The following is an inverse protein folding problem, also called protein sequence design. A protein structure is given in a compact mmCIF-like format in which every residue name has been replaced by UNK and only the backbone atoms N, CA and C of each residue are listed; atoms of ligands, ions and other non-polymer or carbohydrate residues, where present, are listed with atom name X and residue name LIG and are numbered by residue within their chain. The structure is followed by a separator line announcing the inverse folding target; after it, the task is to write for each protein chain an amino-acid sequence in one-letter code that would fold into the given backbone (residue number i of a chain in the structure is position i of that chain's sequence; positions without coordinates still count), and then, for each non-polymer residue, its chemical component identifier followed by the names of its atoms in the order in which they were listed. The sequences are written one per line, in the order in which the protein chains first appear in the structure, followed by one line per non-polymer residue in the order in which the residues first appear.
data_IF_392533559289
#
_entry.id   IF_392533559289
#
_cell.length_a   1.000
_cell.length_b   1.000
_cell.length_c   1.000
_cell.angle_alpha   90.00
_cell.angle_beta   90.00
_cell.angle_gamma   90.00
#
_symmetry.space_group_name_H-M   'P 1'
#
loop_
_entity.id
_entity.type
_entity.pdbx_description
1 polymer ?
#
# COMPACT_ATOMS: atom_id res chain seq x y z
N UNK A 1 -26.23 2.08 -6.97
CA UNK A 1 -25.45 2.66 -5.61
C UNK A 1 -24.17 3.26 -6.45
N UNK A 2 -23.63 4.61 -6.30
CA UNK A 2 -22.51 4.73 -6.22
C UNK A 2 -21.47 3.94 -5.60
N UNK A 3 -20.34 3.60 -5.96
CA UNK A 3 -18.92 2.94 -5.44
C UNK A 3 -18.35 3.63 -4.98
N UNK A 4 -17.88 3.01 -3.55
CA UNK A 4 -17.28 3.70 -2.90
C UNK A 4 -16.05 3.24 -2.60
N UNK A 5 -14.81 3.74 -1.95
CA UNK A 5 -13.48 3.16 -1.48
C UNK A 5 -12.62 3.88 -0.66
N UNK A 6 -12.21 3.23 0.37
CA UNK A 6 -11.74 3.32 1.10
C UNK A 6 -9.84 3.60 1.42
N UNK A 7 -9.81 5.16 0.75
CA UNK A 7 -8.25 5.35 0.76
C UNK A 7 -7.47 5.96 1.78
N UNK A 8 -6.23 5.74 1.64
CA UNK A 8 -5.25 6.66 2.80
C UNK A 8 -4.38 7.54 2.17
N UNK A 9 -4.22 7.12 1.03
CA UNK A 9 -3.27 8.60 0.63
C UNK A 9 -3.77 8.88 -1.27
N UNK A 10 -3.46 9.68 -1.45
CA UNK A 10 -3.17 9.96 -3.12
C UNK A 10 -2.03 10.75 -3.17
N UNK A 11 -0.69 10.07 -3.73
CA UNK A 11 0.26 10.46 -3.97
C UNK A 11 0.64 11.39 -5.41
N UNK A 12 0.88 12.40 -6.07
CA UNK A 12 1.03 13.05 -6.86
C UNK A 12 2.28 12.75 -7.42
N UNK A 13 2.51 12.87 -8.37
CA UNK A 13 4.18 13.18 -9.49
C UNK A 13 5.37 11.99 -8.66
N UNK A 14 4.90 10.80 -8.95
CA UNK A 14 5.56 9.59 -8.64
C UNK A 14 6.41 9.30 -9.62
N UNK A 15 7.58 8.74 -9.06
CA UNK A 15 8.93 8.64 -10.81
C UNK A 15 8.95 6.92 -10.16
N UNK A 16 8.27 6.42 -9.32
CA UNK A 16 9.33 4.82 -8.77
C UNK A 16 7.72 3.81 -8.77
N UNK A 17 6.91 4.10 -9.51
CA UNK A 17 5.94 3.28 -9.21
C UNK A 17 4.85 3.22 -10.73
N UNK A 18 6.00 2.40 -11.44
CA UNK A 18 5.67 1.80 -12.55
C UNK A 18 6.33 2.94 -13.92
N UNK A 19 5.86 2.69 -14.99
CA UNK A 19 6.83 3.79 -16.37
C UNK A 19 6.21 4.89 -16.21
N UNK A 20 6.75 6.48 -16.70
CA UNK A 20 6.50 7.73 -16.59
C UNK A 20 5.99 8.36 -15.35
N UNK A 21 5.87 9.40 -15.27
CA UNK A 21 5.35 10.10 -14.09
C UNK A 21 3.44 9.61 -13.69
N UNK A 22 3.72 9.51 -13.00
CA UNK A 22 2.16 8.67 -11.95
C UNK A 22 1.81 9.31 -10.71
N UNK A 23 0.32 9.52 -10.83
CA UNK A 23 -0.35 9.66 -9.37
C UNK A 23 -1.06 8.17 -8.76
N UNK A 24 -0.28 8.29 -7.64
CA UNK A 24 -0.50 7.22 -7.18
C UNK A 24 -1.74 6.85 -6.00
N UNK A 25 -3.08 6.05 -6.01
CA UNK A 25 -3.68 5.94 -5.45
C UNK A 25 -3.53 4.88 -4.35
N UNK A 26 -3.57 4.93 -3.00
CA UNK A 26 -3.74 4.28 -1.73
C UNK A 26 -4.72 3.65 -1.39
N UNK A 27 -5.40 2.29 -1.45
CA UNK A 27 -5.79 1.67 -0.96
C UNK A 27 -5.67 1.08 0.67
N UNK A 28 -6.99 1.01 1.56
CA UNK A 28 -6.95 0.34 2.49
C UNK A 28 -7.51 -0.87 2.90
N UNK A 29 -6.81 -1.52 3.84
CA UNK A 29 -7.19 -3.10 3.53
C UNK A 29 -5.66 -3.84 2.71
N UNK A 30 -5.48 -4.60 3.77
CA UNK A 30 -4.58 -6.03 3.02
C UNK A 30 -4.79 -7.15 3.66
N UNK A 31 -4.85 -8.24 2.84
CA UNK A 31 -4.87 -9.62 3.51
C UNK A 31 -4.02 -10.34 3.73
N UNK A 32 -2.39 -9.32 3.66
CA UNK A 32 -1.57 -10.32 4.26
C UNK A 32 -1.01 -9.33 5.35
N UNK A 33 -0.19 -9.77 5.98
CA UNK A 33 0.60 -9.23 7.12
C UNK A 33 1.82 -9.34 7.13
N UNK A 34 2.30 -8.46 6.26
CA UNK A 34 4.15 -8.60 5.98
C UNK A 34 4.89 -7.31 7.61
N UNK A 35 5.87 -8.39 7.85
CA UNK A 35 6.60 -7.99 8.94
C UNK A 35 7.62 -6.41 8.72
N UNK A 36 7.67 -6.47 7.61
CA UNK A 36 8.50 -5.05 6.85
C UNK A 36 7.00 -4.56 6.00
N UNK A 37 6.25 -4.67 6.61
CA UNK A 37 5.54 -3.58 5.68
C UNK A 37 5.79 -2.01 5.51
N UNK A 38 5.92 -0.97 4.43
CA UNK A 38 6.33 -0.23 4.77
C UNK A 38 5.22 0.68 4.73
N UNK A 39 3.75 0.67 3.87
CA UNK A 39 2.66 1.16 5.00
C UNK A 39 1.51 0.71 5.89
N UNK A 40 1.74 0.53 6.81
CA UNK A 40 1.20 -0.20 7.72
C UNK A 40 -0.19 0.18 8.09
N UNK A 41 -0.16 1.44 7.59
CA UNK A 41 -1.40 2.29 7.68
C UNK A 41 -2.22 2.07 6.70
N UNK A 42 -2.07 1.12 5.50
CA UNK A 42 -2.85 0.33 4.98
C UNK A 42 -3.37 -1.20 5.38
N UNK A 43 -3.16 -1.71 6.16
CA UNK A 43 -3.28 -3.09 6.68
C UNK A 43 -5.31 -2.92 7.20
N UNK A 44 -5.20 -2.10 8.08
CA UNK A 44 -6.58 -2.09 8.76
C UNK A 44 -7.65 -1.57 7.29
N UNK A 45 -8.42 -2.25 6.98
CA UNK A 45 -10.01 -1.98 6.09
C UNK A 45 -10.60 -0.53 7.02
N UNK A 46 -10.50 -0.34 8.51
CA UNK A 46 -11.05 0.71 8.83
C UNK A 46 -10.21 1.49 9.39
N UNK A 47 -10.75 2.71 9.67
CA UNK A 47 -9.93 4.10 10.18
C UNK A 47 -8.91 4.00 11.40
N UNK A 48 -7.98 4.43 11.03
CA UNK A 48 -7.32 4.47 12.13
C UNK A 48 -6.59 6.18 12.34
N UNK A 49 -6.25 6.28 14.15
CA UNK A 49 -5.52 7.31 14.55
C UNK A 49 -4.03 6.93 14.51
N UNK A 50 -3.56 7.49 13.99
CA UNK A 50 -1.80 8.03 14.28
C UNK A 50 -1.49 8.66 14.87
N UNK A 51 -0.69 8.60 15.79
CA UNK A 51 0.47 9.53 16.23
C UNK A 51 1.91 9.48 16.30
N UNK A 52 2.51 10.79 15.58
CA UNK A 52 4.11 11.07 15.38
C UNK A 52 4.48 11.66 17.05
N UNK A 53 5.43 10.52 18.11
CA UNK A 53 5.57 11.47 19.41
C UNK A 53 6.58 12.48 18.85
N UNK A 54 7.68 12.33 18.28
CA UNK A 54 8.35 13.09 17.66
C UNK A 54 7.91 14.65 17.50
N UNK A 55 6.51 14.80 16.76
CA UNK A 55 5.83 15.42 16.66
C UNK A 55 5.29 16.59 17.55
N UNK A 56 4.82 16.12 18.95
CA UNK A 56 4.33 16.31 19.79
C UNK A 56 4.93 17.47 20.98
N UNK A 57 4.19 18.59 20.90
CA UNK A 57 4.55 19.80 22.00
C UNK A 57 4.18 19.80 23.22
N UNK A 58 3.64 18.58 23.41
CA UNK A 58 2.61 18.11 24.90
C UNK A 58 1.48 19.71 25.26
N UNK A 59 0.85 19.85 24.34
CA UNK A 59 0.45 21.31 24.13
C UNK A 59 -1.22 21.03 25.37
N UNK A 60 -1.28 19.73 25.16
CA UNK A 60 -2.85 19.07 26.14
C UNK A 60 -4.00 19.77 24.99
N UNK A 61 -4.47 20.10 23.89
CA UNK A 61 -4.94 20.81 22.97
C UNK A 61 -6.41 20.02 22.56
N UNK A 62 -5.57 18.54 22.42
CA UNK A 62 -6.25 17.30 21.73
C UNK A 62 -6.64 16.65 22.48
N UNK A 63 -6.49 16.72 24.06
CA UNK A 63 -7.35 16.20 25.00
C UNK A 63 -8.51 16.95 25.64
N UNK A 64 -8.50 18.48 25.26
CA UNK A 64 -9.50 19.11 25.72
C UNK A 64 -10.25 19.30 24.38
N UNK A 65 -10.06 18.82 23.36
CA UNK A 65 -10.74 18.43 22.34
C UNK A 65 -11.65 17.21 21.88
N UNK A 66 -11.49 16.34 22.89
CA UNK A 66 -11.95 15.27 22.54
C UNK A 66 -13.01 14.84 23.65
N UNK A 67 -14.75 15.05 23.35
CA UNK A 67 -15.34 14.33 23.46
C UNK A 67 -15.27 13.04 23.89
N UNK A 68 -14.10 11.77 23.73
CA UNK A 68 -14.30 10.62 24.12
C UNK A 68 -13.37 10.16 24.79
N UNK A 69 -12.76 11.42 25.29
CA UNK A 69 -11.33 10.89 26.50
C UNK A 69 -10.45 10.32 25.63
N UNK A 70 -10.12 10.32 24.42
CA UNK A 70 -9.06 9.38 23.81
C UNK A 70 -7.65 10.06 24.34
N UNK A 71 -7.57 11.06 24.88
CA UNK A 71 -6.31 11.30 25.16
C UNK A 71 -6.32 11.88 26.24
N UNK A 72 -5.34 11.64 27.27
CA UNK A 72 -4.63 11.65 28.61
C UNK A 72 -3.33 12.16 28.28
N UNK A 73 -2.93 12.86 30.09
CA UNK A 73 -1.54 13.47 29.85
C UNK A 73 -1.10 12.60 31.31
N UNK A 74 0.41 11.82 31.38
CA UNK A 74 0.90 11.53 32.59
C UNK A 74 2.64 12.09 32.56
N UNK A 75 2.92 13.19 33.20
CA UNK A 75 3.58 13.85 33.18
C UNK A 75 4.25 14.14 31.92
N UNK A 76 5.58 13.38 31.09
CA UNK A 76 5.97 14.26 29.75
C UNK A 76 5.39 12.85 29.06
N UNK A 77 4.14 11.97 29.18
CA UNK A 77 3.36 10.87 28.11
C UNK A 77 2.43 11.29 27.66
N UNK A 78 2.30 11.08 26.48
CA UNK A 78 0.94 11.50 25.74
C UNK A 78 0.38 10.23 26.00
N UNK A 79 -0.96 9.63 26.30
CA UNK A 79 -1.13 8.20 26.21
C UNK A 79 -2.59 8.73 25.42
N UNK A 80 -2.59 7.35 24.56
CA UNK A 80 -3.90 7.20 23.17
C UNK A 80 -4.62 6.55 23.52
N UNK A 81 -5.70 6.21 23.98
CA UNK A 81 -6.60 5.15 23.77
C UNK A 81 -7.51 4.88 22.78
N UNK A 82 -7.21 4.73 21.66
CA UNK A 82 -7.76 4.40 20.43
C UNK A 82 -9.10 3.53 20.07
N UNK A 83 -9.51 2.65 21.43
CA UNK A 83 -10.53 2.10 21.06
C UNK A 83 -11.80 2.86 21.13
N UNK A 84 -11.37 4.22 21.77
CA UNK A 84 -12.77 5.20 22.27
C UNK A 84 -12.91 5.68 21.10
N UNK A 85 -12.00 5.66 19.97
CA UNK A 85 -11.84 7.04 18.74
C UNK A 85 -12.89 6.96 17.48
N UNK A 86 -13.91 7.45 17.71
CA UNK A 86 -14.81 7.68 16.38
C UNK A 86 -14.00 8.74 15.60
N UNK A 87 -13.25 8.54 15.50
CA UNK A 87 -12.74 9.32 14.09
C UNK A 87 -13.04 10.94 13.59
N UNK A 88 -13.82 11.47 14.80
CA UNK A 88 -14.28 12.88 14.38
C UNK A 88 -13.58 14.20 14.22
N UNK A 89 -11.97 13.57 13.77
CA UNK A 89 -11.21 14.91 13.19
C UNK A 89 -10.65 15.70 14.38
N UNK A 90 -11.89 16.35 15.71
CA UNK A 90 -11.43 17.48 16.83
C UNK A 90 -9.82 17.43 16.64
N UNK A 91 -9.61 16.38 17.24
CA UNK A 91 -7.77 16.67 17.87
C UNK A 91 -7.01 16.54 16.98
N UNK A 92 -7.16 16.55 15.21
CA UNK A 92 -6.26 16.48 14.52
C UNK A 92 -6.55 18.06 14.29
N UNK A 93 -7.44 18.44 14.04
CA UNK A 93 -7.86 19.80 13.61
C UNK A 93 -7.20 20.92 14.09
N UNK A 94 -7.33 20.50 15.29
CA UNK A 94 -6.06 21.22 16.24
C UNK A 94 -5.23 20.98 16.62
N UNK A 95 -4.50 20.09 16.37
CA UNK A 95 -3.59 20.18 16.72
C UNK A 95 -2.30 20.95 15.45
N UNK A 96 -1.40 21.86 16.15
CA UNK A 96 -0.69 22.54 15.60
C UNK A 96 0.60 22.09 14.94
N UNK A 97 0.83 21.41 15.32
CA UNK A 97 2.31 20.24 14.87
C UNK A 97 2.10 19.01 14.24
N UNK A 98 0.82 19.05 14.06
CA UNK A 98 0.48 17.56 12.41
C UNK A 98 1.27 16.78 13.19
N UNK A 99 0.84 16.46 14.72
CA UNK A 99 1.50 14.92 15.12
C UNK A 99 0.10 14.19 15.26
N UNK A 100 -0.81 14.39 14.96
CA UNK A 100 -2.30 13.75 14.96
C UNK A 100 -2.67 13.56 13.40
N UNK A 101 -2.64 12.05 13.43
CA UNK A 101 -3.58 12.21 11.87
C UNK A 101 -4.57 10.72 11.56
N UNK A 102 -5.35 11.27 10.63
CA UNK A 102 -6.54 9.89 10.61
C UNK A 102 -6.34 9.42 9.44
N UNK A 103 -5.64 7.83 8.69
CA UNK A 103 -5.40 7.39 7.74
C UNK A 103 -7.18 6.79 7.43
N UNK A 104 -7.11 6.21 6.46
CA UNK A 104 -8.61 6.19 5.67
C UNK A 104 -9.75 7.05 5.69
N UNK A 105 -10.13 7.80 4.47
CA UNK A 105 -11.03 8.22 3.95
C UNK A 105 -12.01 7.47 2.69
N UNK A 106 -13.03 7.71 2.95
CA UNK A 106 -14.02 7.24 1.49
C UNK A 106 -14.33 8.30 0.68
N UNK A 107 -13.83 7.83 -0.61
CA UNK A 107 -13.84 8.69 -2.05
C UNK A 107 -15.09 7.95 -2.93
N UNK A 108 -15.59 8.67 -3.64
CA UNK A 108 -16.20 7.79 -4.86
C UNK A 108 -15.10 7.83 -5.83
N UNK A 109 -15.28 7.06 -7.22
CA UNK A 109 -14.93 7.32 -8.28
C UNK A 109 -14.41 8.58 -8.87
N UNK A 110 -15.51 9.27 -9.22
CA UNK A 110 -15.54 11.14 -9.09
C UNK A 110 -14.55 11.80 -8.34
N UNK A 111 -14.56 11.57 -7.24
CA UNK A 111 -13.58 12.44 -6.08
C UNK A 111 -11.99 11.39 -6.06
N UNK A 112 -11.87 10.63 -6.96
CA UNK A 112 -10.73 9.95 -7.10
C UNK A 112 -9.77 10.38 -8.30
N UNK A 113 -10.79 10.41 -9.57
CA UNK A 113 -10.73 11.26 -11.18
C UNK A 113 -10.75 12.18 -10.90
N UNK A 114 -10.99 13.08 -9.82
CA UNK A 114 -10.51 14.87 -9.51
C UNK A 114 -9.14 14.79 -9.31
N UNK A 115 -8.76 14.26 -8.57
CA UNK A 115 -7.39 14.21 -7.68
C UNK A 115 -6.77 13.40 -9.15
N UNK A 116 -6.41 12.64 -9.43
CA UNK A 116 -5.59 12.33 -10.77
C UNK A 116 -5.29 13.46 -11.66
N UNK A 117 -6.70 13.82 -12.07
CA UNK A 117 -6.33 15.10 -13.36
C UNK A 117 -5.87 16.10 -13.40
N UNK A 118 -5.65 16.40 -11.66
CA UNK A 118 -4.33 17.38 -11.54
C UNK A 118 -3.26 17.28 -11.59
N UNK A 119 -2.83 16.31 -12.49
CA UNK A 119 -1.34 15.76 -12.41
C UNK A 119 -1.62 15.10 -14.50
N UNK A 120 -2.46 15.01 -14.94
CA UNK A 120 -2.74 14.48 -16.59
C UNK A 120 -1.76 15.45 -17.03
N UNK A 121 -1.28 16.51 -17.31
CA UNK A 121 -0.55 17.17 -17.54
C UNK A 121 1.39 16.87 -17.60
N UNK A 122 1.50 16.01 -16.84
CA UNK A 122 2.71 15.58 -16.57
C UNK A 122 2.58 14.27 -17.02
N UNK A 123 1.54 12.97 -17.46
CA UNK A 123 1.75 11.80 -17.49
C UNK A 123 2.45 11.54 -18.90
N UNK A 124 2.52 12.62 -20.07
CA UNK A 124 2.94 12.15 -21.44
C UNK A 124 2.30 10.91 -22.20
N UNK A 125 3.35 10.45 -22.77
CA UNK A 125 3.18 8.99 -23.19
C UNK A 125 3.19 7.88 -22.74
N UNK A 126 3.59 7.80 -21.32
CA UNK A 126 3.92 6.34 -20.77
C UNK A 126 3.49 6.62 -18.94
N UNK A 127 3.22 7.57 -18.89
CA UNK A 127 2.79 8.37 -17.16
C UNK A 127 1.52 7.75 -16.99
N UNK A 128 0.63 7.69 -16.20
CA UNK A 128 -0.44 7.62 -15.86
C UNK A 128 -1.00 7.48 -14.24
N UNK A 129 -1.71 6.09 -13.76
CA UNK A 129 -2.20 6.22 -12.34
C UNK A 129 -1.95 4.93 -12.24
N UNK A 130 -1.35 4.51 -10.82
CA UNK A 130 -0.93 3.14 -10.41
C UNK A 130 -1.49 2.99 -8.95
N UNK A 131 -2.37 1.84 -9.11
CA UNK A 131 -3.41 1.58 -7.51
C UNK A 131 -2.74 0.44 -6.82
N UNK A 132 -2.32 1.05 -5.45
CA UNK A 132 -1.07 0.73 -4.54
C UNK A 132 -2.12 1.05 -3.08
N UNK A 133 -1.02 0.57 -1.79
CA UNK A 133 -1.46 1.07 -0.71
C UNK A 133 -1.27 -0.43 0.15
N UNK A 134 -2.52 -1.57 0.56
CA UNK A 134 -2.70 -2.50 1.08
C UNK A 134 -2.27 -3.17 -0.18
N UNK A 135 -4.00 -3.59 -0.12
CA UNK A 135 -3.61 -4.48 -1.65
C UNK A 135 -5.24 -4.38 -2.37
N UNK A 136 -5.15 -3.36 -3.62
CA UNK A 136 -6.20 -2.83 -4.14
C UNK A 136 -7.49 -3.55 -4.74
N UNK A 137 -6.43 -5.19 -4.83
CA UNK A 137 -8.27 -5.97 -5.00
C UNK A 137 -9.21 -6.37 -3.63
N UNK A 138 -8.45 -6.08 -2.09
CA UNK A 138 -9.37 -5.87 -1.38
C UNK A 138 -10.81 -5.26 -1.36
N UNK A 139 -10.85 -4.34 -2.91
CA UNK A 139 -12.01 -3.49 -2.81
C UNK A 139 -11.79 -3.44 -4.15
N UNK A 140 -12.06 -4.36 -4.91
CA UNK A 140 -12.56 -4.79 -6.56
C UNK A 140 -13.19 -4.33 -6.99
N UNK A 141 -14.44 -3.89 -6.19
CA UNK A 141 -15.33 -3.58 -7.49
C UNK A 141 -15.25 -1.91 -7.70
N UNK A 142 -14.69 -1.01 -6.54
CA UNK A 142 -14.11 0.02 -6.14
C UNK A 142 -12.90 0.29 -7.48
N UNK A 143 -11.69 -0.39 -7.44
CA UNK A 143 -10.57 -0.69 -8.31
C UNK A 143 -11.04 -0.47 -9.56
N UNK A 144 -12.42 -1.48 -10.10
CA UNK A 144 -12.53 -2.04 -11.19
C UNK A 144 -13.08 -0.79 -12.55
N UNK A 145 -13.85 -0.23 -11.56
CA UNK A 145 -14.37 1.30 -11.48
C UNK A 145 -13.43 2.08 -12.09
N UNK A 146 -12.53 2.58 -11.44
CA UNK A 146 -11.47 3.13 -11.28
C UNK A 146 -10.61 2.92 -12.48
N UNK A 147 -10.24 2.00 -12.68
CA UNK A 147 -9.46 1.17 -14.11
C UNK A 147 -10.20 1.64 -15.38
N UNK A 148 -11.09 1.36 -15.42
CA UNK A 148 -12.20 1.66 -16.62
C UNK A 148 -12.39 3.25 -16.62
N UNK A 149 -12.48 3.80 -15.95
CA UNK A 149 -12.58 5.45 -15.84
C UNK A 149 -10.91 6.07 -16.34
N UNK A 150 -10.24 5.72 -15.63
CA UNK A 150 -8.41 6.26 -16.28
C UNK A 150 -8.36 5.46 -17.96
N UNK A 151 -8.91 4.55 -17.99
CA UNK A 151 -8.95 4.34 -19.53
C UNK A 151 -9.63 4.93 -20.59
N UNK A 152 -11.11 5.25 -20.25
CA UNK A 152 -12.08 6.08 -20.78
C UNK A 152 -11.15 7.27 -20.92
N UNK A 153 -10.17 8.20 -20.16
CA UNK A 153 -9.31 9.00 -19.79
C UNK A 153 -8.15 9.00 -20.97
N UNK A 154 -8.05 7.96 -21.64
CA UNK A 154 -6.83 7.60 -21.87
C UNK A 154 -5.35 7.09 -21.39
N UNK A 155 -5.43 7.12 -19.76
CA UNK A 155 -4.07 7.04 -18.83
C UNK A 155 -3.89 5.73 -18.41
N UNK A 156 -2.46 5.65 -18.76
CA UNK A 156 -1.62 4.37 -18.56
C UNK A 156 -2.30 4.31 -17.16
N UNK A 157 -2.14 2.49 -16.77
CA UNK A 157 -3.35 1.78 -15.91
C UNK A 157 -1.87 1.34 -15.25
N UNK A 158 -1.74 1.44 -14.07
CA UNK A 158 -0.63 0.27 -13.30
C UNK A 158 -1.30 -0.26 -12.13
N UNK A 159 -1.21 -1.57 -11.46
CA UNK A 159 -1.71 -1.91 -10.26
C UNK A 159 -0.63 -2.61 -9.96
N UNK A 160 -0.29 -2.18 -8.30
CA UNK A 160 0.62 -2.81 -7.97
C UNK A 160 0.07 -3.79 -6.35
N UNK A 161 0.79 -4.62 -6.34
CA UNK A 161 -0.53 -6.34 -6.02
C UNK A 161 0.65 -7.04 -5.59
N UNK A 162 0.55 -7.42 -4.50
CA UNK A 162 0.70 -8.89 -3.67
C UNK A 162 0.44 -9.99 -4.35
N UNK A 163 -0.68 -10.24 -5.52
CA UNK A 163 -1.14 -11.03 -6.02
C UNK A 163 -2.12 -11.87 -4.92
N UNK A 164 -2.24 -11.66 -3.85
CA UNK A 164 -2.91 -12.46 -3.05
C UNK A 164 -4.69 -12.22 -3.24
N UNK A 165 -5.22 -12.56 -4.53
CA UNK A 165 -6.37 -12.13 -4.51
C UNK A 165 -7.39 -13.31 -5.51
N UNK A 166 -8.88 -13.30 -5.86
CA UNK A 166 -9.22 -13.93 -6.66
C UNK A 166 -8.43 -14.74 -7.84
N UNK A 167 -7.94 -15.37 -8.89
CA UNK A 167 -8.13 -15.28 -10.02
C UNK A 167 -9.21 -14.31 -11.06
N UNK A 168 -10.21 -14.86 -11.07
CA UNK A 168 -10.80 -13.64 -11.47
C UNK A 168 -10.52 -12.31 -11.67
N UNK A 169 -10.76 -12.11 -10.38
CA UNK A 169 -10.37 -10.47 -10.13
C UNK A 169 -9.40 -10.19 -11.05
N UNK A 170 -8.24 -10.57 -10.98
CA UNK A 170 -7.03 -10.26 -11.83
C UNK A 170 -6.96 -10.74 -13.18
N UNK A 171 -7.72 -11.47 -13.83
CA UNK A 171 -7.88 -11.58 -14.91
C UNK A 171 -8.75 -10.25 -15.49
N UNK A 172 -9.93 -10.11 -14.38
CA UNK A 172 -11.04 -9.44 -14.89
C UNK A 172 -9.96 -7.59 -15.06
N UNK A 173 -9.38 -7.17 -14.25
CA UNK A 173 -8.70 -5.94 -13.94
C UNK A 173 -7.55 -6.31 -15.11
N UNK A 174 -7.38 -6.82 -15.47
CA UNK A 174 -5.96 -6.90 -16.35
C UNK A 174 -7.08 -6.35 -17.62
N UNK A 175 -8.07 -6.10 -17.72
CA UNK A 175 -8.76 -6.08 -19.35
C UNK A 175 -8.14 -4.47 -19.53
N UNK A 176 -7.69 -3.67 -18.30
CA UNK A 176 -7.86 -2.00 -18.39
C UNK A 176 -6.70 -1.63 -17.68
N UNK A 177 -5.16 -2.55 -17.21
CA UNK A 177 -4.46 -3.21 -16.68
C UNK A 177 -2.73 -2.99 -18.12
N UNK A 178 -2.04 -1.70 -17.72
CA UNK A 178 -0.92 -2.14 -18.95
C UNK A 178 -0.07 -2.10 -17.95
N UNK A 179 0.43 -2.34 -17.19
CA UNK A 179 1.65 -3.04 -16.11
C UNK A 179 0.83 -3.42 -14.84
N UNK A 180 1.17 -4.84 -14.60
CA UNK A 180 1.29 -5.06 -13.07
C UNK A 180 2.46 -5.23 -12.23
N UNK A 181 2.93 -4.05 -11.11
CA UNK A 181 3.72 -4.25 -10.42
C UNK A 181 3.83 -5.55 -9.66
N UNK A 182 4.22 -6.61 -9.64
CA UNK A 182 3.87 -7.65 -8.63
C UNK A 182 4.96 -8.07 -7.90
N UNK A 183 4.18 -7.83 -6.15
CA UNK A 183 5.36 -8.23 -5.32
C UNK A 183 5.64 -10.12 -5.37
N UNK A 184 6.96 -9.91 -5.36
CA UNK A 184 7.80 -11.56 -4.85
C UNK A 184 8.19 -11.09 -3.59
N UNK A 185 7.58 -11.52 -2.69
CA UNK A 185 7.95 -11.17 -1.41
C UNK A 185 9.02 -12.22 -0.69
N UNK A 186 8.56 -13.24 -1.07
CA UNK A 186 9.33 -14.39 -1.08
C UNK A 186 8.75 -16.33 -1.74
N UNK A 187 10.21 -16.38 -2.28
CA UNK A 187 9.31 -17.51 -3.61
C UNK A 187 9.57 -19.22 -2.51
N UNK A 188 9.78 -19.33 -1.33
CA UNK A 188 9.44 -20.72 -0.51
C UNK A 188 8.07 -20.04 0.32
N UNK A 189 7.44 -20.98 0.04
CA UNK A 189 5.85 -21.25 0.54
C UNK A 189 5.47 -20.83 2.31
N UNK A 190 6.48 -21.77 2.95
CA UNK A 190 6.44 -21.69 4.30
C UNK A 190 6.85 -20.73 5.15
N UNK A 191 8.50 -20.10 4.28
CA UNK A 191 8.90 -18.53 4.50
C UNK A 191 7.80 -17.79 4.59
N UNK A 192 7.30 -17.56 3.31
CA UNK A 192 6.22 -16.79 3.00
C UNK A 192 5.19 -16.53 4.02
N UNK A 193 4.59 -17.53 4.38
CA UNK A 193 3.65 -17.49 5.77
C UNK A 193 4.21 -17.30 6.62
N UNK A 194 5.22 -17.34 7.04
CA UNK A 194 6.10 -17.34 8.16
C UNK A 194 5.88 -15.48 8.38
N UNK A 195 6.16 -14.73 7.19
CA UNK A 195 6.79 -13.49 7.02
C UNK A 195 5.70 -12.83 6.85
N UNK A 196 5.03 -13.61 6.25
CA UNK A 196 3.59 -12.04 5.70
C UNK A 196 1.92 -12.82 5.85
N UNK A 197 2.33 -14.08 6.55
CA UNK A 197 0.47 -14.48 7.06
C UNK A 197 0.01 -15.51 6.64
N UNK A 198 0.44 -15.67 4.98
CA UNK A 198 -0.23 -16.52 3.99
C UNK A 198 1.27 -17.24 3.09
N UNK A 199 0.60 -18.48 2.97
CA UNK A 199 1.58 -19.10 1.51
C UNK A 199 1.52 -17.75 0.22
N UNK A 200 2.38 -18.47 -0.44
CA UNK A 200 2.39 -17.97 -2.21
C UNK A 200 1.78 -18.46 -3.12
N UNK A 201 1.11 -19.84 -2.87
CA UNK A 201 0.58 -20.44 -3.80
C UNK A 201 -0.41 -19.92 -4.59
N UNK A 202 -1.37 -19.14 -4.08
CA UNK A 202 -2.65 -18.52 -5.19
C UNK A 202 -1.77 -17.46 -5.41
N UNK A 203 -0.60 -17.00 -5.01
CA UNK A 203 -0.21 -15.72 -5.26
C UNK A 203 0.63 -16.02 -6.92
N UNK A 204 1.27 -17.09 -6.96
CA UNK A 204 2.14 -17.74 -7.86
C UNK A 204 0.85 -18.52 -9.28
N UNK A 205 -0.25 -18.82 -8.43
CA UNK A 205 -1.24 -19.34 -9.40
C UNK A 205 -1.53 -17.81 -10.34
N UNK A 206 -1.46 -16.95 -9.74
CA UNK A 206 -2.17 -15.45 -9.96
C UNK A 206 -1.26 -14.83 -11.52
N UNK A 207 0.28 -14.93 -10.89
CA UNK A 207 1.22 -14.61 -12.12
C UNK A 207 0.94 -15.85 -12.87
N UNK A 208 1.07 -16.93 -12.46
CA UNK A 208 0.77 -18.00 -13.71
C UNK A 208 -0.48 -17.58 -15.26
N UNK A 209 -1.48 -17.42 -14.39
CA UNK A 209 -2.44 -16.82 -14.66
C UNK A 209 -2.38 -15.50 -15.91
N UNK A 210 -1.80 -14.60 -15.34
CA UNK A 210 -0.97 -13.31 -16.08
C UNK A 210 -0.45 -13.40 -17.02
N UNK A 211 0.17 -14.44 -17.14
CA UNK A 211 0.97 -15.06 -18.47
C UNK A 211 0.78 -15.72 -19.26
N UNK A 212 -0.50 -16.51 -18.79
CA UNK A 212 -1.66 -16.83 -19.82
C UNK A 212 -2.24 -15.86 -20.68
N UNK A 213 -2.57 -14.93 -20.19
CA UNK A 213 -3.33 -13.76 -20.67
C UNK A 213 -2.16 -12.65 -21.29
N UNK A 214 -0.92 -12.88 -21.74
CA UNK A 214 0.40 -12.09 -21.56
C UNK A 214 0.56 -10.67 -20.93
N UNK A 215 -0.47 -10.56 -20.17
CA UNK A 215 -0.44 -9.49 -19.37
C UNK A 215 1.15 -8.59 -18.86
N UNK A 216 1.69 -7.70 -19.04
CA UNK A 216 2.93 -7.42 -18.86
C UNK A 216 3.27 -7.07 -17.20
N UNK A 217 4.31 -7.77 -16.59
CA UNK A 217 4.23 -7.73 -14.81
C UNK A 217 5.62 -7.14 -15.08
N UNK A 218 5.92 -6.33 -14.36
CA UNK A 218 7.44 -5.96 -13.54
C UNK A 218 7.24 -6.54 -12.28
N UNK A 219 7.93 -7.43 -12.09
CA UNK A 219 8.29 -8.25 -10.76
C UNK A 219 9.37 -7.55 -9.67
N UNK A 220 8.47 -7.03 -8.51
CA UNK A 220 9.38 -6.71 -7.85
C UNK A 220 9.58 -7.36 -6.34
N UNK A 221 10.64 -7.12 -5.77
CA UNK A 221 11.52 -8.45 -4.96
C UNK A 221 11.72 -7.56 -3.70
N UNK A 222 11.25 -7.52 -2.52
CA UNK A 222 11.90 -6.68 -1.81
C UNK A 222 12.64 -7.28 -0.80
N UNK A 223 13.54 -7.00 -0.92
CA UNK A 223 15.27 -7.94 0.18
C UNK A 223 15.52 -7.28 1.26
N UNK A 224 15.18 -8.29 2.74
CA UNK A 224 14.76 -7.99 4.29
C UNK A 224 15.83 -8.46 4.23
N UNK A 225 17.24 -7.83 4.89
CA UNK A 225 18.15 -8.30 6.17
C UNK A 225 17.81 -9.35 6.83
N UNK A 226 18.39 -10.74 6.85
CA UNK A 226 18.09 -11.87 7.40
C UNK A 226 16.95 -12.56 7.59
N UNK A 227 15.98 -11.78 6.54
CA UNK A 227 15.47 -12.65 6.03
C UNK A 227 15.22 -13.30 4.75
N UNK A 228 14.93 -13.01 3.81
CA UNK A 228 14.74 -13.22 2.67
C UNK A 228 16.10 -12.74 1.43
N UNK A 229 17.33 -12.60 2.35
CA UNK A 229 18.40 -12.01 1.85
C UNK A 229 19.19 -13.65 1.06
N UNK A 230 18.82 -14.17 0.85
CA UNK A 230 19.31 -15.89 0.82
C UNK A 230 19.65 -16.23 -0.80
N UNK A 231 20.67 -16.49 -0.76
CA UNK A 231 20.65 -17.59 -1.99
C UNK A 231 19.66 -18.26 -2.74
N UNK A 232 19.22 -18.99 -1.69
CA UNK A 232 17.78 -20.09 -2.84
C UNK A 232 16.43 -18.91 -3.23
N UNK A 233 16.57 -17.39 -1.92
CA UNK A 233 15.69 -17.11 -2.60
C UNK A 233 15.62 -16.10 -3.84
N UNK A 234 16.93 -15.63 -4.21
CA UNK A 234 17.52 -15.13 -5.55
C UNK A 234 17.59 -16.11 -6.43
N UNK A 235 18.03 -17.33 -6.50
CA UNK A 235 17.33 -18.13 -7.28
C UNK A 235 15.75 -18.76 -7.57
N UNK A 236 15.36 -18.47 -7.04
CA UNK A 236 13.53 -18.89 -6.92
C UNK A 236 13.41 -17.63 -7.76
N UNK A 237 14.27 -16.30 -7.66
CA UNK A 237 13.26 -14.67 -8.29
C UNK A 237 13.66 -15.40 -10.02
N UNK A 238 14.97 -15.26 -10.00
CA UNK A 238 15.74 -15.91 -11.41
C UNK A 238 14.87 -17.37 -11.72
N UNK A 239 14.62 -18.08 -11.45
CA UNK A 239 13.18 -19.47 -11.73
C UNK A 239 12.39 -18.48 -11.87
N UNK A 240 11.72 -17.96 -11.26
CA UNK A 240 10.38 -17.51 -12.26
C UNK A 240 10.55 -16.37 -12.92
N UNK A 241 11.42 -15.50 -12.90
CA UNK A 241 11.58 -14.49 -14.38
C UNK A 241 11.94 -15.33 -15.47
N UNK A 242 12.54 -16.47 -15.20
CA UNK A 242 12.93 -17.27 -16.75
C UNK A 242 11.56 -18.25 -16.89
N UNK A 243 11.06 -18.37 -15.97
CA UNK A 243 9.68 -19.29 -16.46
C UNK A 243 8.80 -18.19 -17.00
N UNK A 244 8.08 -17.20 -16.70
CA UNK A 244 7.08 -16.49 -17.16
C UNK A 244 7.56 -15.13 -18.54
N UNK A 245 7.65 -15.18 -20.05
CA UNK A 245 7.69 -15.11 -20.50
C UNK A 245 7.36 -13.01 -20.66
N UNK A 246 6.19 -13.53 -19.47
CA UNK A 246 5.56 -11.64 -19.72
C UNK A 246 6.08 -11.01 -18.99
N UNK A 247 7.16 -11.23 -18.31
CA UNK A 247 7.83 -10.53 -16.84
C UNK A 247 8.80 -9.40 -17.79
N UNK A 248 8.83 -8.48 -18.03
CA UNK A 248 9.52 -7.36 -18.90
C UNK A 248 11.15 -6.96 -17.71
N UNK A 249 10.90 -7.17 -16.53
CA UNK A 249 11.93 -6.73 -15.47
C UNK A 249 11.87 -7.48 -14.18
N UNK A 250 13.08 -7.67 -13.18
CA UNK A 250 13.10 -7.67 -11.93
C UNK A 250 13.50 -6.58 -11.05
N UNK A 251 12.33 -6.02 -10.26
CA UNK A 251 13.03 -4.98 -9.54
C UNK A 251 13.31 -5.40 -8.01
N UNK A 252 14.78 -5.43 -7.66
CA UNK A 252 15.03 -5.50 -6.17
C UNK A 252 14.86 -4.77 -5.38
N UNK A 253 14.00 -4.63 -4.39
CA UNK A 253 14.15 -3.40 -3.57
C UNK A 253 14.45 -3.63 -2.47
N UNK A 254 15.64 -2.75 -1.85
CA UNK A 254 16.18 -2.50 -0.86
C UNK A 254 15.81 -2.33 0.61
N UNK A 255 15.83 -3.08 1.49
CA UNK A 255 14.74 -2.69 2.56
C UNK A 255 15.34 -1.16 2.95
N UNK A 256 13.81 -0.42 3.70
CA UNK A 256 14.30 1.27 4.59
C UNK A 256 13.41 0.87 5.82
N UNK A 257 14.10 1.24 6.76
CA UNK A 257 12.62 1.10 7.61
C UNK A 257 11.49 2.30 8.16
N UNK A 258 11.25 3.00 6.77
CA UNK A 258 10.29 4.43 7.16
C UNK A 258 9.34 3.52 7.77
N UNK A 259 8.65 2.25 7.13
CA UNK A 259 7.49 1.35 7.87
C UNK A 259 7.57 0.93 9.50
N UNK A 260 8.55 1.11 9.62
CA UNK A 260 9.13 1.13 11.33
C UNK A 260 8.09 2.22 12.17
N UNK A 261 8.90 3.43 11.84
CA UNK A 261 8.05 4.50 12.42
C UNK A 261 6.18 4.53 12.44
N UNK A 262 6.00 4.41 11.32
CA UNK A 262 4.26 4.60 10.89
C UNK A 262 4.12 3.49 11.73
N UNK A 263 4.39 2.23 12.13
CA UNK A 263 3.57 0.90 12.92
C UNK A 263 3.69 1.63 14.59
N UNK A 264 4.97 2.56 14.89
CA UNK A 264 4.85 2.89 16.22
C UNK A 264 3.87 4.19 16.17
N UNK A 265 3.79 4.95 15.39
CA UNK A 265 2.52 6.10 15.27
C UNK A 265 1.00 5.22 15.58
N UNK A 266 0.99 4.01 14.76
CA UNK A 266 -0.45 3.53 15.08
C UNK A 266 -0.58 2.74 16.00
N UNK A 267 0.66 2.56 17.13
CA UNK A 267 0.09 2.16 18.12
C UNK A 267 0.64 0.22 17.91
N UNK A 268 1.08 0.02 17.33
CA UNK A 268 1.73 -1.38 16.49
C UNK A 268 2.93 -1.44 17.66
N UNK A 269 2.84 -2.67 17.51
CA UNK A 269 4.46 -3.35 17.64
C UNK A 269 5.76 -2.94 16.90
N UNK A 270 7.11 -2.69 17.20
CA UNK A 270 8.25 -2.09 15.75
C UNK A 270 8.46 -3.61 15.83
N UNK A 271 8.77 -4.06 14.66
CA UNK A 271 9.56 -4.97 14.02
C UNK A 271 10.58 -4.33 13.49
N UNK A 272 11.68 -4.65 14.04
CA UNK A 272 13.20 -3.87 13.83
C UNK A 272 13.96 -5.25 13.19
N UNK A 273 14.53 -4.37 11.12
CA UNK A 273 15.20 -4.95 10.59
C UNK A 273 16.59 -4.52 10.69
N UNK A 274 17.92 -5.24 10.17
CA UNK A 274 19.14 -4.33 10.14
C UNK A 274 18.43 -3.87 8.46
N UNK A 275 19.13 -2.61 8.70
CA UNK A 275 19.55 -1.46 7.49
C UNK A 275 20.43 -2.66 6.81
N UNK A 276 20.41 -2.85 5.22
CA UNK A 276 21.31 -3.31 4.28
C UNK A 276 22.46 -2.34 4.59
N UNK A 277 24.07 -3.01 4.18
CA UNK A 277 25.06 -2.23 4.36
C UNK A 277 25.18 -1.26 3.07
N UNK A 278 25.91 -0.25 3.65
CA UNK A 278 25.67 0.70 2.16
C UNK A 278 27.11 0.05 1.42
#
# INVERSE_FOLDING_TARGET
MEKTGNIFNIQHFSVNDGPGIRTVVFFKGCPLDCRWCHNPESKSEKKELSFLKDKCIMCGKCMKACAQNVHSFDGNLHIINRDRCVFCKSCVDICVTSALEIFGKEYTAEDVMTEIEKDDIFFGDDGGVTFSGGEPFMQFDFLYELLKSCKHKGYSTCIETSGFTKTENIIKAAEYTDYFLFDCKETNAENHKIYTGADNRQILKNLEALNEIKSAVILRCPIIPGCNDRKEHFEGIAAIAEQYENILRVELEPYHSLGERKNVALGREEHKFKEPAE
#
